data_IF_442277096527
#
_entry.id   IF_442277096527
#
_cell.length_a   1.000
_cell.length_b   1.000
_cell.length_c   1.000
_cell.angle_alpha   90.00
_cell.angle_beta   90.00
_cell.angle_gamma   90.00
#
_symmetry.space_group_name_H-M   'P 1'
#
loop_
_entity.id
_entity.type
_entity.pdbx_description
1 polymer ?
#
# COMPACT_ATOMS: atom_id res chain seq x y z
N UNK A 1 -19.21 -0.20 18.83
CA UNK A 1 -18.17 -1.36 19.72
C UNK A 1 -16.84 -0.73 18.84
N UNK A 2 -16.08 -0.68 19.51
CA UNK A 2 -15.15 0.54 18.75
C UNK A 2 -14.31 -0.90 18.53
N UNK A 3 -13.86 -1.42 16.93
CA UNK A 3 -13.10 -2.47 16.90
C UNK A 3 -11.31 -1.93 17.34
N UNK A 4 -10.88 -2.89 17.93
CA UNK A 4 -9.11 -2.45 18.70
C UNK A 4 -8.57 -2.64 17.39
N UNK A 5 -7.23 -2.22 16.77
CA UNK A 5 -6.74 -2.29 15.99
C UNK A 5 -6.35 -4.04 15.85
N UNK A 6 -5.64 -4.50 15.49
CA UNK A 6 -4.81 -5.67 15.29
C UNK A 6 -3.41 -5.42 16.11
N UNK A 7 -2.88 -6.69 16.59
CA UNK A 7 -1.78 -6.16 16.96
C UNK A 7 -0.72 -6.35 15.74
N UNK A 8 0.50 -5.27 15.76
CA UNK A 8 1.39 -5.30 14.75
C UNK A 8 2.08 -6.75 14.98
N UNK A 9 2.61 -6.89 13.18
CA UNK A 9 3.35 -8.07 12.80
C UNK A 9 4.62 -8.29 14.20
N UNK A 10 5.03 -9.03 14.26
CA UNK A 10 6.15 -9.68 14.95
C UNK A 10 7.28 -9.75 14.15
N UNK A 11 8.47 -9.25 14.93
CA UNK A 11 9.71 -9.22 13.93
C UNK A 11 10.20 -10.50 13.45
N UNK A 12 11.05 -10.39 12.39
CA UNK A 12 11.77 -11.93 11.97
C UNK A 12 10.58 -13.12 11.89
N UNK A 13 9.03 -12.46 11.85
CA UNK A 13 8.46 -13.64 11.63
C UNK A 13 7.92 -13.52 9.94
N UNK A 14 8.09 -14.67 8.78
CA UNK A 14 7.00 -14.56 7.79
C UNK A 14 5.63 -14.47 8.13
N UNK A 15 4.59 -13.74 6.75
CA UNK A 15 2.97 -13.97 7.18
C UNK A 15 3.03 -13.82 5.80
N UNK A 16 1.81 -14.77 5.27
CA UNK A 16 1.42 -14.66 4.19
C UNK A 16 0.50 -13.44 4.20
N UNK A 17 0.24 -12.90 3.07
CA UNK A 17 -0.95 -12.00 2.57
C UNK A 17 -1.60 -12.09 1.01
N UNK A 18 -2.45 -11.74 1.07
CA UNK A 18 -3.81 -11.99 0.20
C UNK A 18 -4.44 -11.00 -0.47
N UNK A 19 -4.30 -10.69 -2.00
CA UNK A 19 -5.15 -9.44 -2.09
C UNK A 19 -6.05 -10.03 -2.95
N UNK A 20 -6.97 -9.71 -3.18
CA UNK A 20 -8.13 -10.01 -4.30
C UNK A 20 -9.06 -9.12 -4.96
N UNK A 21 -9.63 -8.83 -6.41
CA UNK A 21 -10.40 -8.22 -6.93
C UNK A 21 -11.83 -9.15 -6.97
N UNK A 22 -12.82 -8.60 -6.20
CA UNK A 22 -14.56 -9.05 -6.13
C UNK A 22 -15.44 -8.72 -7.24
N UNK A 23 -14.86 -9.16 -8.39
CA UNK A 23 -15.23 -9.06 -9.88
C UNK A 23 -16.70 -9.84 -10.20
N UNK A 24 -16.24 -10.92 -9.35
CA UNK A 24 -17.49 -12.05 -10.05
C UNK A 24 -18.18 -12.74 -8.71
N UNK A 25 -19.81 -13.01 -8.91
CA UNK A 25 -20.24 -13.91 -7.80
C UNK A 25 -19.17 -14.96 -7.04
N UNK A 26 -18.15 -15.55 -7.79
CA UNK A 26 -17.04 -17.18 -7.84
C UNK A 26 -16.24 -16.17 -7.58
N UNK A 27 -15.72 -16.35 -6.01
CA UNK A 27 -14.64 -16.37 -5.22
C UNK A 27 -13.13 -16.44 -5.68
N UNK A 28 -13.04 -18.01 -6.60
CA UNK A 28 -12.59 -18.50 -7.20
C UNK A 28 -11.87 -17.98 -8.94
N UNK A 29 -12.95 -17.29 -8.97
CA UNK A 29 -12.48 -16.41 -10.38
C UNK A 29 -12.02 -15.17 -10.59
N UNK A 30 -12.29 -14.89 -9.19
CA UNK A 30 -11.52 -13.05 -9.10
C UNK A 30 -9.83 -13.06 -9.13
N UNK A 31 -9.93 -11.86 -9.65
CA UNK A 31 -7.91 -11.75 -9.99
C UNK A 31 -7.51 -12.08 -8.53
N UNK A 32 -6.32 -12.58 -8.48
CA UNK A 32 -6.08 -12.52 -6.62
C UNK A 32 -3.80 -12.28 -7.25
N UNK A 33 -3.73 -11.40 -5.76
CA UNK A 33 -2.30 -11.89 -5.64
C UNK A 33 -1.72 -11.95 -4.78
N UNK A 34 -0.85 -13.12 -3.90
CA UNK A 34 -0.75 -13.19 -2.21
C UNK A 34 0.93 -13.14 -3.11
N UNK A 35 1.40 -12.88 -1.23
CA UNK A 35 2.89 -13.10 -1.00
C UNK A 35 3.17 -13.21 0.44
N UNK A 36 4.49 -13.01 0.65
CA UNK A 36 4.97 -12.79 2.02
C UNK A 36 5.60 -11.97 2.35
N UNK A 37 5.09 -11.59 3.62
CA UNK A 37 5.94 -10.38 4.32
C UNK A 37 6.68 -10.72 5.76
N UNK A 38 7.20 -9.81 5.96
CA UNK A 38 8.00 -10.34 7.20
C UNK A 38 9.29 -8.46 7.72
N UNK A 39 8.07 -8.41 8.54
CA UNK A 39 8.77 -6.95 9.72
C UNK A 39 10.52 -7.54 9.99
N UNK A 40 11.18 -6.51 9.83
CA UNK A 40 12.53 -6.93 9.97
C UNK A 40 12.48 -5.79 11.12
N UNK A 41 13.63 -5.92 11.79
CA UNK A 41 14.55 -4.65 12.47
C UNK A 41 15.33 -3.84 11.39
N UNK A 42 15.50 -2.61 11.24
CA UNK A 42 16.84 -1.84 10.81
C UNK A 42 17.57 -1.49 11.62
N UNK A 43 19.21 -1.63 11.16
CA UNK A 43 20.03 -0.92 12.03
C UNK A 43 20.22 0.19 12.47
N UNK A 44 20.59 0.70 13.71
CA UNK A 44 20.36 2.31 14.46
C UNK A 44 20.68 2.97 13.54
N UNK A 45 21.80 2.70 12.49
CA UNK A 45 23.12 3.80 11.63
C UNK A 45 21.61 4.15 10.46
N UNK A 46 20.81 3.19 10.15
CA UNK A 46 19.72 3.28 8.80
C UNK A 46 19.08 4.04 9.61
N UNK A 47 18.63 3.49 10.96
CA UNK A 47 17.16 4.37 11.45
C UNK A 47 17.59 6.38 11.37
N UNK A 48 18.66 6.50 12.12
CA UNK A 48 19.28 7.64 12.21
C UNK A 48 19.60 8.29 10.64
N UNK A 49 19.95 7.80 9.38
CA UNK A 49 19.69 8.11 8.34
C UNK A 49 18.66 8.84 7.76
N UNK A 50 17.56 7.79 8.04
CA UNK A 50 16.00 7.86 7.65
C UNK A 50 15.55 9.35 8.59
N UNK A 51 15.80 9.36 9.77
CA UNK A 51 15.01 10.74 10.51
C UNK A 51 15.49 11.73 10.28
N UNK A 52 17.10 11.93 9.14
CA UNK A 52 17.89 13.07 9.18
C UNK A 52 17.11 13.20 7.64
N UNK A 53 16.79 12.28 6.78
CA UNK A 53 16.36 12.56 5.25
C UNK A 53 15.31 13.32 4.65
N UNK A 54 15.34 14.08 3.87
CA UNK A 54 13.93 13.94 3.05
C UNK A 54 13.80 12.84 2.77
N UNK A 55 12.32 12.75 2.14
CA UNK A 55 11.25 11.79 1.63
C UNK A 55 12.27 11.03 0.14
N UNK A 56 12.27 12.06 -0.26
CA UNK A 56 13.07 11.15 -1.16
C UNK A 56 14.32 10.74 -1.08
N UNK A 57 15.58 10.87 -0.24
CA UNK A 57 16.26 10.39 -0.08
C UNK A 57 15.43 9.02 1.34
N UNK A 58 14.60 9.34 2.04
CA UNK A 58 14.31 8.36 2.85
C UNK A 58 14.17 6.95 1.78
N UNK A 59 13.24 7.11 0.89
CA UNK A 59 13.18 6.19 -0.63
C UNK A 59 14.40 5.90 -0.78
N UNK A 60 15.32 6.63 -1.26
CA UNK A 60 16.35 5.92 -1.81
C UNK A 60 17.38 4.89 -0.94
N UNK A 61 17.36 5.33 0.68
CA UNK A 61 17.65 4.37 1.86
C UNK A 61 16.88 3.21 1.95
N UNK A 62 16.10 3.31 1.74
CA UNK A 62 15.22 2.20 1.83
C UNK A 62 15.16 0.90 0.61
N UNK A 63 15.42 1.87 -0.64
CA UNK A 63 15.69 0.76 -1.62
C UNK A 63 17.27 0.44 -1.82
N UNK A 64 18.07 1.27 -1.56
CA UNK A 64 19.75 0.75 -1.01
C UNK A 64 19.50 -0.43 0.18
N UNK A 65 18.42 -0.74 1.32
CA UNK A 65 18.42 -1.60 1.93
C UNK A 65 17.41 -2.91 1.44
N UNK A 66 17.08 -3.09 0.07
CA UNK A 66 16.24 -3.96 -0.31
C UNK A 66 14.93 -4.09 0.15
N UNK A 67 14.31 -2.70 0.84
CA UNK A 67 13.20 -2.86 1.38
C UNK A 67 12.67 -1.52 0.17
N UNK A 68 11.94 -1.80 -1.19
CA UNK A 68 11.60 -1.47 -2.04
C UNK A 68 9.93 -1.08 -1.61
N UNK A 69 9.56 -2.11 -1.17
CA UNK A 69 7.84 -1.52 -0.88
C UNK A 69 7.91 -0.69 0.20
N UNK A 70 8.21 0.18 0.84
CA UNK A 70 8.69 1.21 1.40
C UNK A 70 9.07 2.56 0.90
N UNK A 71 9.98 2.42 -0.37
CA UNK A 71 10.48 2.87 -0.97
C UNK A 71 9.54 3.29 -1.85
N UNK A 72 8.62 2.33 -2.43
CA UNK A 72 7.54 2.42 -3.31
C UNK A 72 6.58 3.48 -2.76
N UNK A 73 6.19 3.15 -1.62
CA UNK A 73 5.19 3.85 -0.74
C UNK A 73 5.30 5.11 -0.63
N UNK A 74 6.53 5.62 -0.23
CA UNK A 74 7.43 7.03 -0.07
C UNK A 74 6.87 8.09 -1.59
N UNK A 75 7.87 7.39 -1.93
CA UNK A 75 7.55 7.67 -4.02
C UNK A 75 6.05 8.07 -4.82
N UNK A 76 5.63 7.01 -4.46
CA UNK A 76 3.87 6.76 -4.70
C UNK A 76 3.23 8.20 -3.84
N UNK A 77 3.49 8.75 -2.70
CA UNK A 77 3.04 9.96 -1.61
C UNK A 77 3.64 11.25 -2.31
N UNK A 78 4.99 11.02 -2.39
CA UNK A 78 5.58 12.28 -3.55
C UNK A 78 4.97 12.49 -4.62
N UNK A 79 4.67 11.32 -5.44
CA UNK A 79 3.97 11.70 -6.80
C UNK A 79 2.50 12.40 -7.09
N UNK A 80 2.24 11.95 -5.53
CA UNK A 80 0.74 12.47 -5.16
C UNK A 80 0.57 13.74 -4.83
N UNK A 81 1.67 14.61 -4.12
CA UNK A 81 2.05 16.05 -4.00
C UNK A 81 2.56 16.66 -5.26
N UNK A 82 3.27 16.29 -5.55
CA UNK A 82 3.95 16.86 -7.23
C UNK A 82 4.17 15.98 -7.85
N UNK A 83 3.68 15.86 -8.91
CA UNK A 83 4.04 14.53 -9.93
C UNK A 83 5.31 14.56 -10.86
N UNK A 84 5.82 16.03 -10.55
CA UNK A 84 7.26 15.67 -11.56
C UNK A 84 9.06 15.53 -10.78
N UNK A 85 8.81 15.74 -9.50
CA UNK A 85 10.09 16.14 -8.36
C UNK A 85 10.18 14.79 -8.07
N UNK A 86 9.50 13.34 -8.35
CA UNK A 86 9.67 11.95 -7.89
C UNK A 86 9.48 11.22 -9.19
N UNK A 87 8.91 11.99 -10.18
CA UNK A 87 8.78 10.89 -11.41
C UNK A 87 10.38 10.00 -12.27
N UNK A 88 11.53 10.50 -12.19
CA UNK A 88 12.72 9.99 -12.44
C UNK A 88 12.67 8.66 -11.68
N UNK A 89 12.87 8.84 -9.60
CA UNK A 89 13.10 7.67 -8.73
C UNK A 89 12.26 6.37 -8.73
N UNK A 90 10.80 7.05 -8.95
CA UNK A 90 9.74 6.12 -9.24
C UNK A 90 10.17 5.14 -10.48
N UNK A 91 10.70 5.98 -11.67
CA UNK A 91 11.17 5.27 -12.74
C UNK A 91 11.56 4.24 -12.38
N UNK A 92 12.92 4.27 -11.74
CA UNK A 92 13.91 3.60 -11.83
C UNK A 92 13.61 2.56 -10.71
N UNK A 93 12.93 3.37 -9.58
CA UNK A 93 12.33 2.18 -8.70
C UNK A 93 11.43 0.87 -9.28
N UNK A 94 10.44 1.48 -10.18
CA UNK A 94 9.77 0.29 -10.42
C UNK A 94 10.48 -0.72 -11.78
N UNK A 95 11.28 0.09 -12.52
CA UNK A 95 12.42 -0.94 -13.16
C UNK A 95 12.86 -1.78 -12.28
N UNK A 96 13.45 -1.30 -11.49
CA UNK A 96 14.18 -2.52 -10.32
C UNK A 96 13.31 -3.51 -10.29
N UNK A 97 12.64 -3.69 -9.84
CA UNK A 97 11.97 -4.50 -9.26
C UNK A 97 10.50 -5.50 -10.95
N UNK A 98 10.87 -4.76 -11.96
CA UNK A 98 10.54 -5.78 -13.07
C UNK A 98 9.45 -4.89 -13.08
N UNK A 99 8.93 -3.88 -12.76
CA UNK A 99 7.08 -3.03 -12.54
C UNK A 99 7.82 -1.33 -13.65
N UNK A 100 8.44 -1.47 -14.80
CA UNK A 100 8.69 -0.29 -15.33
C UNK A 100 8.07 -0.47 -16.46
N UNK A 101 6.80 -0.84 -17.04
CA UNK A 101 5.82 -0.92 -18.09
C UNK A 101 4.83 -0.44 -17.44
N UNK A 102 4.83 0.05 -16.21
CA UNK A 102 3.57 0.64 -15.16
C UNK A 102 4.02 2.04 -15.12
N UNK A 103 5.24 2.35 -14.72
CA UNK A 103 6.00 3.63 -14.44
C UNK A 103 5.34 4.60 -15.05
N UNK A 104 4.84 4.87 -16.62
CA UNK A 104 4.91 5.83 -17.02
C UNK A 104 2.87 6.26 -16.70
N UNK A 105 2.70 5.45 -16.19
CA UNK A 105 0.79 5.20 -16.07
C UNK A 105 0.54 6.95 -14.78
N UNK A 106 -0.78 7.57 -15.07
CA UNK A 106 -0.90 8.19 -14.42
C UNK A 106 -1.54 7.72 -13.05
N UNK A 107 -0.85 8.35 -12.04
CA UNK A 107 -1.67 7.95 -10.54
C UNK A 107 -3.03 8.72 -10.50
N UNK A 108 -4.18 7.79 -10.23
CA UNK A 108 -5.24 8.31 -10.29
C UNK A 108 -5.12 8.82 -9.07
N UNK A 109 -5.93 10.43 -9.32
CA UNK A 109 -6.35 10.86 -7.81
C UNK A 109 -7.34 10.40 -7.87
N UNK A 110 -7.82 9.78 -7.37
CA UNK A 110 -9.13 8.74 -6.56
C UNK A 110 -9.89 10.07 -6.52
N UNK A 111 -11.51 10.05 -7.31
CA UNK A 111 -12.66 10.59 -6.58
C UNK A 111 -12.90 11.15 -5.50
N UNK A 112 -13.53 12.13 -4.98
CA UNK A 112 -14.10 12.63 -3.77
C UNK A 112 -14.51 11.04 -3.43
N UNK A 113 -14.06 10.57 -1.89
CA UNK A 113 -14.30 9.15 -1.55
C UNK A 113 -15.92 9.87 -1.16
N UNK A 114 -17.05 9.44 -1.92
CA UNK A 114 -18.18 9.57 -1.45
C UNK A 114 -18.46 8.19 -0.96
N UNK A 115 -18.10 8.62 0.88
CA UNK A 115 -18.22 7.69 1.67
C UNK A 115 -19.74 7.18 1.75
N UNK A 116 -19.66 5.71 1.12
CA UNK A 116 -20.66 5.08 0.85
C UNK A 116 -21.71 4.95 2.32
N UNK A 117 -22.64 5.55 2.44
CA UNK A 117 -23.52 5.02 3.79
C UNK A 117 -23.63 3.31 3.78
N UNK A 118 -23.03 3.08 4.79
CA UNK A 118 -22.72 1.88 5.51
C UNK A 118 -24.13 1.58 5.38
N UNK A 119 -24.20 0.18 5.01
CA UNK A 119 -25.11 -1.01 5.74
C UNK A 119 -26.46 -0.14 5.58
N UNK A 120 -27.77 -0.45 4.69
CA UNK A 120 -28.81 -0.80 5.01
C UNK A 120 -29.36 -2.08 4.04
N UNK A 121 -29.30 -3.35 4.31
CA UNK A 121 -29.86 -3.98 4.20
C UNK A 121 -31.58 -3.87 4.56
N UNK A 122 -32.34 -3.86 3.60
CA UNK A 122 -33.85 -3.87 4.21
C UNK A 122 -34.39 -4.40 5.34
N UNK A 123 -34.63 -3.51 6.52
CA UNK A 123 -35.22 -3.97 7.83
C UNK A 123 -36.90 -4.16 7.20
N UNK A 124 -37.35 -5.05 7.14
CA UNK A 124 -38.35 -5.64 6.36
C UNK A 124 -39.44 -5.72 8.04
N UNK A 125 -40.19 -4.53 8.25
CA UNK A 125 -41.29 -4.52 8.85
C UNK A 125 -42.50 -4.25 8.47
N UNK A 126 -43.17 -4.81 7.75
CA UNK A 126 -44.49 -4.95 7.91
C UNK A 126 -44.79 -6.35 8.90
N UNK A 127 -46.23 -5.74 9.85
CA UNK A 127 -47.47 -6.05 10.35
C UNK A 127 -47.00 -5.89 12.10
N UNK A 128 -47.42 -5.09 12.61
CA UNK A 128 -48.49 -5.32 13.93
C UNK A 128 -49.57 -4.33 13.63
N UNK A 129 -50.52 -4.61 12.98
CA UNK A 129 -51.94 -4.25 13.23
C UNK A 129 -52.64 -4.89 14.14
#
# INVERSE_FOLDING_TARGET
SESASPPPLALDRPYRWEFSLGLTPSPAQNPRVDGMIKRISLEPTVVAQLNAATPLQQAAVYANQGIWQDALTILAHQRQLAADASLVAWTELLASVGLGAIAPTPMLHCCPSQAAPHNQLPINTNDAQ
#
